data_IF_757805953941
#
_entry.id   IF_757805953941
#
_cell.length_a   1.000
_cell.length_b   1.000
_cell.length_c   1.000
_cell.angle_alpha   90.00
_cell.angle_beta   90.00
_cell.angle_gamma   90.00
#
_symmetry.space_group_name_H-M   'P 1'
#
loop_
_entity.id
_entity.type
_entity.pdbx_description
1 polymer ?
#
# COMPACT_ATOMS: atom_id res chain seq x y z
N UNK A 1 -10.20 25.41 -8.67
CA UNK A 1 -9.68 23.95 -7.39
C UNK A 1 -9.30 22.72 -8.46
N UNK A 2 -8.07 22.35 -8.06
CA UNK A 2 -7.65 21.42 -9.00
C UNK A 2 -8.67 19.80 -8.84
N UNK A 3 -9.36 19.76 -9.47
CA UNK A 3 -10.30 18.74 -9.63
C UNK A 3 -9.53 16.85 -9.67
N UNK A 4 -8.45 17.62 -11.13
CA UNK A 4 -7.82 16.49 -11.49
C UNK A 4 -6.92 15.81 -9.90
N UNK A 5 -6.40 17.11 -9.27
CA UNK A 5 -5.46 16.16 -8.13
C UNK A 5 -6.01 15.68 -7.20
N UNK A 6 -7.15 16.10 -6.78
CA UNK A 6 -8.07 15.19 -5.96
C UNK A 6 -8.46 13.83 -6.31
N UNK A 7 -8.93 14.01 -7.71
CA UNK A 7 -9.01 12.59 -8.00
C UNK A 7 -8.16 11.23 -7.91
N UNK A 8 -7.00 12.30 -8.78
CA UNK A 8 -5.61 11.15 -8.21
C UNK A 8 -5.50 10.30 -6.87
N UNK A 9 -5.31 11.84 -5.90
CA UNK A 9 -5.16 11.29 -4.98
C UNK A 9 -6.48 10.21 -4.31
N UNK A 10 -7.80 10.41 -4.82
CA UNK A 10 -8.75 9.87 -4.15
C UNK A 10 -8.82 8.16 -5.17
N UNK A 11 -8.06 7.93 -5.94
CA UNK A 11 -7.50 6.68 -6.70
C UNK A 11 -6.03 5.65 -5.93
N UNK A 12 -5.61 7.01 -6.23
CA UNK A 12 -4.20 6.25 -5.33
C UNK A 12 -4.72 5.85 -3.85
N UNK A 13 -5.39 6.62 -3.09
CA UNK A 13 -6.23 6.13 -1.44
C UNK A 13 -6.90 4.63 -1.81
N UNK A 14 -7.76 4.80 -2.93
CA UNK A 14 -8.51 3.34 -3.35
C UNK A 14 -8.14 1.91 -3.54
N UNK A 15 -7.14 2.34 -3.74
CA UNK A 15 -5.78 1.12 -4.23
C UNK A 15 -4.71 0.75 -3.83
N UNK A 16 -4.54 1.97 -2.41
CA UNK A 16 -4.07 1.67 -0.94
C UNK A 16 -4.59 1.00 0.04
N UNK A 17 -6.27 0.87 0.01
CA UNK A 17 -6.87 0.43 0.51
C UNK A 17 -7.53 -1.24 0.09
N UNK A 18 -6.89 -1.27 -1.14
CA UNK A 18 -7.02 -3.12 -1.48
C UNK A 18 -6.06 -3.70 -1.71
N UNK A 19 -5.03 -2.79 -0.97
CA UNK A 19 -3.86 -3.88 -0.63
C UNK A 19 -4.26 -3.89 1.31
N UNK A 20 -5.17 -3.41 1.45
CA UNK A 20 -5.03 -4.29 3.15
C UNK A 20 -6.31 -4.95 2.78
N UNK A 21 -7.20 -4.79 1.82
CA UNK A 21 -8.53 -6.17 1.70
C UNK A 21 -7.94 -7.24 0.99
N UNK A 22 -6.79 -7.32 0.57
CA UNK A 22 -6.05 -8.34 -0.05
C UNK A 22 -4.74 -8.94 1.10
N UNK A 23 -5.03 -8.21 2.64
CA UNK A 23 -4.34 -8.44 3.41
C UNK A 23 -2.75 -8.94 2.96
N UNK A 24 -2.17 -8.01 2.31
CA UNK A 24 -0.35 -7.44 2.03
C UNK A 24 -0.27 -6.62 2.70
N UNK A 25 -1.26 -5.58 3.29
CA UNK A 25 -1.15 -4.60 4.16
C UNK A 25 -1.91 -4.37 5.69
N UNK A 26 -1.52 -3.82 6.50
CA UNK A 26 -2.12 -4.05 7.88
C UNK A 26 -3.10 -2.74 7.73
N UNK A 27 -2.57 -1.78 7.04
CA UNK A 27 -3.63 -0.52 7.84
C UNK A 27 -3.47 0.80 6.41
N UNK A 28 -4.19 0.96 6.36
CA UNK A 28 -3.95 2.83 5.15
C UNK A 28 -4.74 3.55 5.45
N UNK A 29 -3.77 4.98 5.83
CA UNK A 29 -4.68 6.05 6.15
C UNK A 29 -4.35 7.13 5.70
N UNK A 30 -4.78 8.58 5.84
CA UNK A 30 -4.46 9.55 5.30
C UNK A 30 -3.89 10.34 6.12
N UNK A 31 -2.45 10.96 6.05
CA UNK A 31 -2.21 12.31 6.99
C UNK A 31 -1.25 13.49 6.49
N UNK A 32 -1.98 14.82 6.79
CA UNK A 32 -1.72 15.55 6.56
C UNK A 32 -1.56 15.94 4.76
N UNK A 33 -2.54 15.63 4.02
CA UNK A 33 -2.24 15.28 2.56
C UNK A 33 -1.66 14.29 2.20
N UNK A 34 -1.09 13.36 2.61
CA UNK A 34 -0.28 12.20 2.35
C UNK A 34 -0.88 11.15 2.35
N UNK A 35 -0.82 9.64 1.64
CA UNK A 35 -1.09 8.88 1.55
C UNK A 35 -0.41 7.56 2.48
N UNK A 36 -0.64 7.26 3.69
CA UNK A 36 0.49 6.10 4.02
C UNK A 36 -0.36 5.06 4.11
N UNK A 37 0.61 3.87 4.65
CA UNK A 37 0.11 2.38 4.56
C UNK A 37 1.24 2.00 5.66
N UNK A 38 0.77 0.78 6.48
CA UNK A 38 1.45 0.03 7.15
C UNK A 38 1.19 -1.50 6.37
N UNK A 39 3.11 -2.01 6.58
CA UNK A 39 3.38 -3.41 6.01
C UNK A 39 3.07 -3.89 7.24
N UNK A 40 3.40 -5.24 6.68
CA UNK A 40 2.46 -6.17 8.10
C UNK A 40 3.67 -6.47 9.20
N UNK A 41 5.34 -5.94 8.30
CA UNK A 41 6.01 -5.44 9.43
C UNK A 41 6.31 -4.54 10.12
N UNK A 42 5.28 -3.44 10.27
CA UNK A 42 4.57 -2.36 10.99
C UNK A 42 5.61 -1.28 10.24
N UNK A 43 6.48 -1.40 8.94
CA UNK A 43 7.11 0.14 8.48
C UNK A 43 5.75 0.70 7.59
N UNK A 44 6.10 2.08 8.17
CA UNK A 44 4.95 2.95 7.25
C UNK A 44 5.75 3.75 6.20
N UNK A 45 4.99 3.19 5.23
CA UNK A 45 5.22 3.88 3.99
C UNK A 45 4.48 5.28 3.03
N UNK A 46 5.03 6.11 2.53
CA UNK A 46 4.24 6.66 1.77
C UNK A 46 3.87 7.14 0.34
N UNK A 47 2.61 6.87 0.42
CA UNK A 47 2.47 6.63 -1.37
C UNK A 47 2.52 8.05 -1.80
N UNK A 48 3.22 7.83 -3.14
CA UNK A 48 3.34 9.30 -3.73
C UNK A 48 2.96 9.24 -5.10
N UNK A 49 2.49 7.81 -5.65
CA UNK A 49 2.33 7.26 -6.92
C UNK A 49 1.68 6.21 -7.27
N UNK A 50 1.25 5.85 -8.46
CA UNK A 50 0.97 4.15 -8.46
C UNK A 50 1.71 3.16 -8.72
N UNK A 51 2.96 3.66 -9.52
CA UNK A 51 4.29 2.96 -9.25
C UNK A 51 4.47 2.42 -8.05
N UNK A 52 4.67 3.59 -6.75
CA UNK A 52 4.44 2.99 -5.69
C UNK A 52 3.37 2.36 -4.55
N UNK A 53 2.54 2.07 -5.03
CA UNK A 53 1.84 0.81 -5.04
C UNK A 53 2.18 -0.32 -5.45
N UNK A 54 2.59 -0.41 -6.87
CA UNK A 54 3.20 -2.06 -7.26
C UNK A 54 3.88 -2.29 -6.49
N UNK A 55 4.99 -1.86 -6.07
CA UNK A 55 6.46 -2.31 -5.59
C UNK A 55 6.20 -2.65 -4.09
N UNK A 56 4.87 -1.84 -3.32
CA UNK A 56 4.38 -2.14 -2.07
C UNK A 56 3.67 -3.69 -2.40
N UNK A 57 3.04 -3.96 -3.09
CA UNK A 57 2.13 -5.36 -3.54
C UNK A 57 3.13 -6.84 -3.87
N UNK A 58 3.84 -6.32 -4.67
CA UNK A 58 5.88 -7.07 -4.91
C UNK A 58 6.16 -7.24 -3.66
N UNK A 59 6.73 -6.51 -3.06
CA UNK A 59 7.25 -6.63 -2.20
C UNK A 59 6.60 -7.43 -0.50
N UNK A 60 5.25 -7.16 -0.59
CA UNK A 60 4.34 -8.13 -0.21
C UNK A 60 4.26 -9.49 -0.12
N UNK A 61 3.79 -9.69 -1.46
CA UNK A 61 3.91 -10.99 -2.16
C UNK A 61 5.52 -11.83 -2.04
N UNK A 62 5.95 -11.00 -2.10
CA UNK A 62 7.78 -11.62 -2.02
C UNK A 62 7.82 -12.26 -0.23
N UNK A 63 7.36 -11.73 0.75
CA UNK A 63 7.41 -11.80 1.58
C UNK A 63 6.41 -12.79 2.53
N UNK A 64 5.69 -12.88 1.84
CA UNK A 64 4.67 -14.26 1.78
C UNK A 64 5.34 -15.54 1.57
N UNK A 65 5.97 -15.34 0.25
CA UNK A 65 6.65 -16.64 -0.15
C UNK A 65 7.92 -17.22 0.37
N UNK A 66 8.37 -16.48 0.69
CA UNK A 66 9.64 -16.60 1.74
C UNK A 66 9.17 -17.46 3.33
N UNK A 67 8.27 -17.11 3.72
CA UNK A 67 7.35 -17.50 4.61
C UNK A 67 6.77 -18.83 4.69
N UNK A 68 6.00 -19.33 3.64
CA UNK A 68 5.61 -20.83 3.16
C UNK A 68 6.47 -21.73 2.68
N UNK A 69 7.86 -21.85 2.20
CA UNK A 69 8.79 -22.27 2.00
C UNK A 69 9.61 -23.23 3.21
N UNK A 70 9.22 -22.30 4.45
CA UNK A 70 10.08 -22.94 5.52
C UNK A 70 9.33 -24.09 6.60
N UNK A 71 8.55 -24.92 6.00
CA UNK A 71 8.29 -26.64 6.86
C UNK A 71 9.07 -27.39 5.83
N UNK A 72 9.98 -27.95 6.45
CA UNK A 72 10.59 -29.08 6.02
C UNK A 72 11.12 -30.14 7.27
#
# INVERSE_FOLDING_TARGET
MNESLTKLRSELFFDARKLVLDKLMESAWTHDGNILVRDLKRVIHRVESAEHICKLRSNANRSYASVTNGSK
#
